data_IF_911433098456
#
_entry.id   IF_911433098456
#
_cell.length_a   1.000
_cell.length_b   1.000
_cell.length_c   1.000
_cell.angle_alpha   90.00
_cell.angle_beta   90.00
_cell.angle_gamma   90.00
#
_symmetry.space_group_name_H-M   'P 1'
#
loop_
_entity.id
_entity.type
_entity.pdbx_description
1 polymer ?
#
# COMPACT_ATOMS: atom_id res chain seq x y z
N UNK A 1 -26.57 14.99 -45.76
CA UNK A 1 -25.46 14.73 -44.13
C UNK A 1 -24.75 13.49 -43.98
N UNK A 2 -24.24 13.92 -44.63
CA UNK A 2 -23.22 12.74 -44.75
C UNK A 2 -22.19 12.33 -43.27
N UNK A 3 -22.63 11.41 -42.97
CA UNK A 3 -22.03 11.01 -41.44
C UNK A 3 -20.77 10.60 -41.73
N UNK A 4 -19.48 11.71 -41.19
CA UNK A 4 -17.87 11.01 -41.50
C UNK A 4 -17.89 9.76 -40.47
N UNK A 5 -17.46 8.85 -41.23
CA UNK A 5 -16.58 7.34 -40.33
C UNK A 5 -16.46 7.66 -38.81
N UNK A 6 -16.58 6.77 -38.10
CA UNK A 6 -16.09 7.31 -36.75
C UNK A 6 -14.79 7.98 -36.24
N UNK A 7 -13.66 6.70 -37.29
CA UNK A 7 -12.44 7.08 -37.46
C UNK A 7 -11.81 8.56 -37.48
N UNK A 8 -12.87 9.28 -38.50
CA UNK A 8 -12.36 10.58 -38.84
C UNK A 8 -12.90 11.39 -38.13
N UNK A 9 -13.99 10.79 -36.91
CA UNK A 9 -14.32 12.11 -36.08
C UNK A 9 -13.48 12.01 -34.68
N UNK A 10 -13.09 11.01 -34.52
CA UNK A 10 -11.70 10.46 -33.56
C UNK A 10 -10.58 11.56 -33.58
N UNK A 11 -10.26 11.55 -35.06
CA UNK A 11 -8.49 11.51 -35.47
C UNK A 11 -9.45 13.43 -35.23
N UNK A 12 -10.05 14.17 -35.70
CA UNK A 12 -10.56 15.21 -35.81
C UNK A 12 -10.23 15.71 -34.04
N UNK A 13 -11.06 15.00 -33.14
CA UNK A 13 -10.81 15.33 -31.81
C UNK A 13 -9.44 15.20 -30.89
N UNK A 14 -8.61 14.38 -31.62
CA UNK A 14 -7.27 14.25 -31.58
C UNK A 14 -6.37 15.16 -31.84
N UNK A 15 -7.18 16.10 -32.89
CA UNK A 15 -6.32 16.96 -33.48
C UNK A 15 -6.37 17.96 -33.06
N UNK A 16 -7.75 18.76 -32.44
CA UNK A 16 -7.92 19.82 -31.80
C UNK A 16 -7.49 19.70 -30.36
N UNK A 17 -7.30 18.51 -29.92
CA UNK A 17 -6.61 18.26 -28.06
C UNK A 17 -5.25 18.85 -28.59
N UNK A 18 -4.53 18.47 -29.81
CA UNK A 18 -3.10 18.65 -30.24
C UNK A 18 -2.98 19.77 -30.43
N UNK A 19 -4.42 20.92 -30.82
CA UNK A 19 -4.04 22.22 -30.82
C UNK A 19 -3.85 23.23 -29.96
N UNK A 20 -3.69 22.02 -28.23
CA UNK A 20 -3.74 22.80 -27.08
C UNK A 20 -2.10 22.89 -26.72
N UNK A 21 -1.31 23.73 -26.53
CA UNK A 21 0.27 23.83 -26.85
C UNK A 21 0.09 22.98 -25.36
N UNK A 22 -0.32 22.65 -24.58
CA UNK A 22 0.16 21.80 -23.16
C UNK A 22 -0.02 20.57 -23.44
N UNK A 23 -1.05 20.26 -24.28
CA UNK A 23 -1.63 18.69 -24.61
C UNK A 23 0.06 18.44 -25.14
N UNK A 24 -0.22 19.56 -26.66
CA UNK A 24 1.36 19.25 -27.80
C UNK A 24 2.79 18.89 -26.68
N UNK A 25 2.94 19.76 -26.18
CA UNK A 25 4.15 19.68 -25.35
C UNK A 25 3.94 18.27 -24.26
N UNK A 26 3.03 18.23 -23.71
CA UNK A 26 3.25 16.48 -22.63
C UNK A 26 3.33 15.36 -24.11
N UNK A 27 2.79 15.66 -24.74
CA UNK A 27 2.84 14.74 -26.42
C UNK A 27 4.15 14.53 -27.25
N UNK A 28 4.48 15.69 -27.09
CA UNK A 28 6.08 15.32 -27.36
C UNK A 28 7.32 15.36 -26.37
N UNK A 29 6.72 15.31 -24.83
CA UNK A 29 7.37 14.80 -23.97
C UNK A 29 7.49 13.33 -24.27
N UNK A 30 6.48 13.00 -23.75
CA UNK A 30 5.87 11.14 -24.35
C UNK A 30 6.84 10.93 -25.02
N UNK A 31 6.41 11.26 -26.56
CA UNK A 31 7.31 11.08 -27.84
C UNK A 31 8.86 10.69 -28.00
N UNK A 32 9.51 11.71 -27.27
CA UNK A 32 10.67 11.97 -26.90
C UNK A 32 11.28 10.58 -25.76
N UNK A 33 10.52 10.09 -25.12
CA UNK A 33 10.68 9.30 -24.37
C UNK A 33 9.81 7.46 -24.18
N UNK A 34 9.50 7.50 -25.35
CA UNK A 34 8.73 6.57 -25.93
C UNK A 34 9.43 5.13 -25.73
N UNK A 35 10.53 4.95 -25.69
CA UNK A 35 11.50 3.71 -25.10
C UNK A 35 11.31 3.92 -23.43
N UNK A 36 11.28 4.73 -22.97
CA UNK A 36 11.19 4.75 -21.41
C UNK A 36 9.85 4.36 -20.69
N UNK A 37 8.96 5.26 -21.66
CA UNK A 37 7.36 4.60 -21.23
C UNK A 37 7.08 3.22 -21.77
N UNK A 38 7.69 2.37 -23.07
CA UNK A 38 7.58 1.29 -22.74
C UNK A 38 8.15 0.38 -21.77
N UNK A 39 9.70 0.54 -21.30
CA UNK A 39 10.03 -0.30 -20.02
C UNK A 39 8.87 -0.03 -18.88
N UNK A 40 8.18 0.86 -18.56
CA UNK A 40 7.33 1.78 -17.26
C UNK A 40 6.00 0.60 -17.48
N UNK A 41 5.69 0.29 -18.78
CA UNK A 41 4.31 -0.41 -18.86
C UNK A 41 4.38 -1.69 -19.07
N UNK A 42 5.67 -2.05 -19.31
CA UNK A 42 6.12 -3.54 -19.07
C UNK A 42 6.60 -3.90 -17.80
N UNK A 43 7.35 -2.91 -16.89
CA UNK A 43 7.23 -3.22 -15.71
C UNK A 43 5.82 -3.14 -14.46
N UNK A 44 5.05 -2.10 -14.99
CA UNK A 44 3.89 -2.08 -14.58
C UNK A 44 2.16 -3.16 -14.71
N UNK A 45 2.92 -3.95 -15.95
CA UNK A 45 1.75 -5.08 -16.34
C UNK A 45 2.82 -6.11 -15.56
N UNK A 46 3.94 -6.28 -15.27
CA UNK A 46 4.92 -7.38 -14.26
C UNK A 46 3.88 -7.19 -12.95
N UNK A 47 4.31 -5.97 -12.60
CA UNK A 47 3.24 -5.69 -11.00
C UNK A 47 1.84 -6.14 -11.30
N UNK A 48 1.00 -6.13 -12.13
CA UNK A 48 0.33 -6.41 -12.01
C UNK A 48 -0.27 -7.59 -11.94
N UNK A 49 0.18 -8.45 -13.02
CA UNK A 49 0.77 -9.87 -12.75
C UNK A 49 0.64 -10.30 -11.62
N UNK A 50 1.54 -10.05 -10.81
CA UNK A 50 2.32 -10.46 -9.46
C UNK A 50 0.79 -9.85 -8.24
N UNK A 51 -0.02 -8.94 -8.41
CA UNK A 51 -0.83 -8.73 -7.85
C UNK A 51 -1.83 -9.89 -7.46
N UNK A 52 -2.13 -10.77 -8.46
CA UNK A 52 -2.80 -11.49 -8.56
C UNK A 52 -2.00 -13.01 -6.88
N UNK A 53 -1.01 -12.49 -7.05
CA UNK A 53 -0.22 -14.00 -5.99
C UNK A 53 0.45 -13.94 -4.64
N UNK A 54 0.05 -12.29 -3.82
CA UNK A 54 -0.02 -12.08 -2.34
C UNK A 54 1.35 -11.16 -2.96
N UNK A 55 0.97 -10.11 -1.53
CA UNK A 55 1.61 -9.37 -0.97
C UNK A 55 2.97 -8.76 -0.93
N UNK A 56 3.84 -9.54 -0.66
CA UNK A 56 4.83 -9.94 -0.59
C UNK A 56 5.81 -9.30 -1.85
N UNK A 57 5.27 -9.43 -3.44
CA UNK A 57 5.34 -8.68 -4.19
C UNK A 57 4.99 -7.72 -4.32
N UNK A 58 4.28 -6.79 -3.94
CA UNK A 58 4.24 -5.24 -4.25
C UNK A 58 5.24 -4.49 -3.44
N UNK A 59 5.75 -4.82 -2.24
CA UNK A 59 7.26 -3.73 -1.60
C UNK A 59 8.26 -3.89 -2.42
N UNK A 60 8.45 -5.52 -3.12
CA UNK A 60 9.87 -5.87 -4.47
C UNK A 60 9.58 -4.74 -5.26
N UNK A 61 8.44 -4.71 -5.91
CA UNK A 61 8.00 -4.19 -7.16
C UNK A 61 7.66 -2.40 -6.80
N UNK A 62 7.38 -1.78 -5.53
CA UNK A 62 7.99 -0.73 -5.27
C UNK A 62 9.29 -0.12 -5.17
N UNK A 63 10.13 -1.41 -4.80
CA UNK A 63 11.63 -0.75 -4.69
C UNK A 63 12.17 -0.85 -5.65
N UNK A 64 11.15 -1.59 -6.93
CA UNK A 64 11.85 -2.36 -8.37
C UNK A 64 11.75 -0.96 -9.01
N UNK A 65 10.41 -0.50 -8.90
CA UNK A 65 10.13 1.04 -9.63
C UNK A 65 10.70 2.10 -9.03
N UNK A 66 10.93 2.22 -7.73
CA UNK A 66 11.96 3.46 -7.55
C UNK A 66 13.34 3.00 -8.05
N UNK A 67 13.94 1.74 -8.20
CA UNK A 67 15.48 1.36 -8.71
C UNK A 67 15.51 2.37 -10.13
N UNK A 68 14.42 1.69 -11.01
CA UNK A 68 14.26 2.29 -12.03
C UNK A 68 13.92 4.10 -12.29
N UNK A 69 13.47 4.74 -11.73
CA UNK A 69 13.11 5.90 -11.70
C UNK A 69 14.34 6.64 -10.81
N UNK A 70 14.80 6.09 -9.77
CA UNK A 70 16.07 6.79 -9.42
C UNK A 70 17.46 6.25 -10.20
N UNK A 71 17.33 5.36 -10.95
CA UNK A 71 18.53 5.03 -12.05
C UNK A 71 18.20 5.69 -13.14
N UNK A 72 16.64 6.54 -13.43
CA UNK A 72 16.58 6.88 -15.16
C UNK A 72 16.10 8.55 -14.94
N UNK A 73 17.26 9.68 -14.13
CA UNK A 73 17.26 10.65 -14.21
C UNK A 73 15.98 11.92 -15.17
N UNK A 74 15.95 11.19 -16.23
CA UNK A 74 14.90 12.08 -17.19
C UNK A 74 13.14 11.37 -16.96
N UNK A 75 13.27 10.18 -16.22
CA UNK A 75 11.79 10.03 -15.89
C UNK A 75 11.35 10.39 -15.08
N UNK A 76 12.03 10.57 -13.66
CA UNK A 76 12.02 11.30 -12.74
C UNK A 76 11.72 12.91 -13.06
N UNK A 77 12.22 13.47 -13.81
CA UNK A 77 12.03 15.02 -14.23
C UNK A 77 11.01 14.96 -15.36
N UNK A 78 10.17 14.17 -15.75
CA UNK A 78 8.78 13.92 -16.72
C UNK A 78 7.83 13.50 -15.63
N UNK A 79 7.98 13.00 -14.78
CA UNK A 79 6.65 12.31 -13.62
C UNK A 79 7.04 13.87 -12.72
N UNK A 80 7.94 14.81 -12.24
CA UNK A 80 7.79 15.72 -11.51
C UNK A 80 7.07 17.03 -12.38
N UNK A 81 7.67 16.76 -13.70
CA UNK A 81 6.20 17.87 -14.48
C UNK A 81 5.05 17.54 -15.12
N UNK A 82 4.47 16.21 -15.28
CA UNK A 82 3.72 15.93 -15.65
C UNK A 82 2.44 16.12 -14.15
N UNK A 83 2.90 16.57 -13.09
CA UNK A 83 1.96 17.10 -11.74
C UNK A 83 1.07 16.02 -11.30
N UNK A 84 0.76 15.23 -11.48
CA UNK A 84 -0.08 13.89 -11.32
C UNK A 84 0.39 13.38 -10.16
N UNK A 85 1.79 12.88 -9.84
CA UNK A 85 2.09 12.19 -8.30
C UNK A 85 3.53 13.18 -7.95
N UNK A 86 3.25 13.52 -6.70
CA UNK A 86 4.69 13.99 -5.83
C UNK A 86 5.15 12.86 -5.37
N UNK A 87 6.53 12.08 -6.54
CA UNK A 87 6.87 10.95 -6.27
C UNK A 87 8.02 11.27 -5.41
N UNK A 88 8.62 12.78 -5.41
CA UNK A 88 9.33 12.82 -4.49
C UNK A 88 8.88 13.00 -2.76
N UNK A 89 7.46 13.04 -2.71
CA UNK A 89 7.07 13.45 -1.46
C UNK A 89 6.54 11.61 -1.38
N UNK A 90 6.03 11.07 -2.28
CA UNK A 90 5.97 9.37 -1.99
C UNK A 90 7.52 8.74 -1.92
N UNK A 91 8.57 9.60 -2.64
CA UNK A 91 9.71 8.46 -2.17
C UNK A 91 9.93 8.65 -0.56
N UNK A 92 10.08 9.91 -0.19
CA UNK A 92 10.15 11.35 1.31
C UNK A 92 9.11 9.80 1.88
N UNK A 93 7.95 9.20 2.00
CA UNK A 93 7.11 8.93 2.84
C UNK A 93 7.67 7.65 2.80
N UNK A 94 7.95 6.76 1.84
CA UNK A 94 8.54 5.78 1.53
C UNK A 94 9.40 5.53 2.52
N UNK A 95 10.33 6.69 2.28
CA UNK A 95 12.10 6.38 2.89
C UNK A 95 11.64 6.68 4.10
N UNK A 96 10.61 7.65 5.20
CA UNK A 96 10.37 7.50 6.55
C UNK A 96 9.86 6.26 6.87
N UNK A 97 9.14 5.53 5.62
CA UNK A 97 8.15 4.49 6.52
C UNK A 97 9.64 3.17 6.31
N UNK A 98 10.10 2.79 5.40
CA UNK A 98 11.17 1.93 5.60
C UNK A 98 12.56 2.39 6.51
N UNK A 99 12.78 3.69 6.60
CA UNK A 99 13.94 3.95 7.72
C UNK A 99 13.54 4.35 9.12
N UNK A 100 12.18 3.81 9.57
CA UNK A 100 11.38 3.69 10.61
C UNK A 100 11.14 2.20 10.48
N UNK A 101 11.61 1.85 11.92
CA UNK A 101 11.26 0.47 12.40
C UNK A 101 10.02 -0.56 11.95
N UNK A 102 8.89 0.46 11.66
CA UNK A 102 7.51 0.44 11.28
C UNK A 102 7.11 -0.32 10.59
N UNK A 103 8.13 -0.89 9.18
CA UNK A 103 7.97 -1.38 8.30
C UNK A 103 8.94 -2.53 8.41
N UNK A 104 9.23 -3.32 9.09
CA UNK A 104 10.21 -4.73 9.57
C UNK A 104 9.29 -5.89 8.46
N UNK A 105 10.39 -6.76 8.49
CA UNK A 105 10.06 -7.83 7.94
C UNK A 105 8.66 -8.69 9.08
N UNK A 106 8.91 -8.91 9.76
CA UNK A 106 8.11 -9.12 11.12
C UNK A 106 6.72 -8.26 11.33
N UNK A 107 6.86 -7.20 11.00
CA UNK A 107 5.75 -6.38 10.99
C UNK A 107 4.81 -6.97 9.69
N UNK A 108 5.44 -7.25 8.68
CA UNK A 108 4.84 -7.52 7.62
C UNK A 108 4.22 -8.69 7.57
N UNK A 109 4.92 -9.64 8.48
CA UNK A 109 4.64 -10.93 8.34
C UNK A 109 3.49 -11.06 9.40
N UNK A 110 3.43 -10.82 10.40
CA UNK A 110 2.66 -10.59 11.56
C UNK A 110 1.21 -9.70 10.94
N UNK A 111 1.43 -8.85 10.34
CA UNK A 111 -0.28 -8.11 9.28
C UNK A 111 -0.69 -9.30 8.34
N UNK A 112 0.21 -9.78 8.14
CA UNK A 112 0.08 -11.00 6.81
C UNK A 112 -0.94 -11.88 7.62
N UNK A 113 -0.41 -12.16 8.96
CA UNK A 113 -1.08 -13.64 9.73
C UNK A 113 -2.70 -13.62 9.83
N UNK A 114 -2.55 -11.61 10.46
CA UNK A 114 -3.62 -11.64 10.83
C UNK A 114 -5.02 -11.51 10.00
N UNK A 115 -4.08 -10.91 8.49
CA UNK A 115 -5.41 -10.27 7.42
C UNK A 115 -5.64 -12.38 6.80
N UNK A 116 -4.67 -13.04 7.00
CA UNK A 116 -5.43 -14.29 6.20
C UNK A 116 -5.85 -15.25 6.97
N UNK A 117 -5.52 -15.06 8.75
CA UNK A 117 -6.92 -15.19 9.54
C UNK A 117 -8.46 -14.86 9.69
N UNK A 118 -8.07 -13.60 9.35
CA UNK A 118 -9.85 -12.61 8.72
C UNK A 118 -9.89 -13.50 7.79
N UNK A 119 -9.27 -13.16 6.72
CA UNK A 119 -10.06 -14.06 5.34
C UNK A 119 -10.63 -15.43 5.19
N UNK A 120 -9.71 -16.47 6.15
CA UNK A 120 -10.26 -17.45 6.20
C UNK A 120 -11.49 -17.98 7.42
N UNK A 121 -11.30 -17.40 8.42
CA UNK A 121 -12.02 -17.24 9.86
C UNK A 121 -13.58 -16.79 8.83
N UNK A 122 -13.20 -15.64 8.45
CA UNK A 122 -14.56 -15.35 7.73
C UNK A 122 -15.45 -16.02 6.36
N UNK A 123 -14.73 -16.69 5.81
CA UNK A 123 -15.21 -18.05 5.01
C UNK A 123 -15.28 -18.78 5.53
N UNK A 124 -14.76 -19.57 6.76
CA UNK A 124 -15.32 -20.62 7.33
C UNK A 124 -16.43 -20.05 7.88
N UNK A 125 -16.88 -19.27 8.95
CA UNK A 125 -17.69 -18.79 9.59
C UNK A 125 -18.89 -18.80 8.44
N UNK A 126 -19.26 -18.91 7.49
CA UNK A 126 -19.82 -19.11 6.55
C UNK A 126 -20.87 -20.25 6.28
N UNK A 127 -19.86 -21.31 6.31
CA UNK A 127 -19.74 -22.87 5.65
C UNK A 127 -19.95 -23.54 7.32
N UNK A 128 -19.44 -23.03 8.41
CA UNK A 128 -19.68 -23.82 10.02
C UNK A 128 -19.09 -22.88 10.86
N UNK A 129 -20.26 -21.94 11.10
CA UNK A 129 -20.37 -20.67 12.40
C UNK A 129 -19.81 -21.10 13.73
N UNK A 130 -19.73 -20.37 14.55
CA UNK A 130 -19.24 -21.02 15.80
C UNK A 130 -20.49 -20.40 16.52
N UNK A 131 -21.65 -21.60 16.69
CA UNK A 131 -22.48 -21.01 17.53
C UNK A 131 -22.24 -20.90 19.01
N UNK A 132 -22.87 -20.07 19.67
CA UNK A 132 -22.79 -19.22 20.99
C UNK A 132 -24.57 -19.68 21.50
N UNK A 133 -24.80 -20.98 21.70
CA UNK A 133 -26.09 -21.01 22.12
C UNK A 133 -26.22 -21.40 23.31
N UNK A 134 -25.34 -21.00 24.29
CA UNK A 134 -25.51 -20.57 25.76
C UNK A 134 -24.05 -20.42 26.65
N UNK A 135 -24.51 -20.26 27.69
CA UNK A 135 -23.28 -20.32 28.94
C UNK A 135 -22.16 -21.24 29.00
N UNK A 136 -22.69 -22.77 28.54
CA UNK A 136 -21.96 -24.24 28.54
C UNK A 136 -21.09 -24.12 26.89
N UNK A 137 -21.91 -23.50 25.89
CA UNK A 137 -21.00 -23.88 24.71
C UNK A 137 -19.50 -22.34 24.85
N UNK A 138 -20.02 -21.19 25.45
CA UNK A 138 -19.22 -20.47 26.07
C UNK A 138 -17.64 -21.08 26.60
N UNK A 139 -18.13 -21.55 27.59
CA UNK A 139 -17.27 -22.80 28.39
C UNK A 139 -16.32 -23.38 27.44
N UNK A 140 -16.44 -23.99 26.76
CA UNK A 140 -16.28 -24.80 25.69
C UNK A 140 -15.47 -23.94 24.74
N UNK A 141 -16.14 -22.94 24.38
CA UNK A 141 -14.73 -22.34 23.19
C UNK A 141 -13.71 -21.50 24.26
N UNK A 142 -14.10 -21.42 25.50
CA UNK A 142 -12.99 -21.07 26.19
C UNK A 142 -11.63 -21.83 26.29
N UNK A 143 -12.15 -22.90 26.47
CA UNK A 143 -11.63 -24.55 26.65
C UNK A 143 -10.66 -24.60 25.08
N UNK A 144 -11.39 -24.53 24.19
CA UNK A 144 -10.37 -24.36 22.60
C UNK A 144 -8.97 -24.06 22.77
N UNK A 145 -7.79 -24.87 22.42
CA UNK A 145 -7.18 -24.64 22.21
C UNK A 145 -6.17 -23.33 21.46
N UNK A 146 -6.97 -22.88 20.16
CA UNK A 146 -6.41 -22.08 19.02
C UNK A 146 -7.50 -20.67 19.54
N UNK A 147 -8.73 -21.21 20.29
CA UNK A 147 -9.23 -19.45 20.81
C UNK A 147 -8.62 -19.00 21.99
N UNK A 148 -8.10 -19.61 23.02
CA UNK A 148 -7.46 -19.52 24.46
C UNK A 148 -5.52 -18.80 23.12
N UNK A 149 -5.29 -19.28 22.63
CA UNK A 149 -3.91 -18.80 22.40
C UNK A 149 -4.08 -17.65 21.75
N UNK A 150 -5.57 -17.71 20.91
CA UNK A 150 -5.66 -16.19 19.87
C UNK A 150 -5.94 -14.80 21.28
N UNK A 151 -6.60 -15.75 21.96
CA UNK A 151 -6.93 -14.77 23.46
C UNK A 151 -5.73 -14.24 23.97
N UNK A 152 -5.14 -14.91 24.18
CA UNK A 152 -3.82 -14.68 25.02
C UNK A 152 -2.68 -13.72 24.27
N UNK A 153 -2.74 -13.97 22.94
CA UNK A 153 -2.02 -12.90 22.03
C UNK A 153 -2.82 -11.93 22.00
N UNK A 154 -3.80 -11.59 22.26
CA UNK A 154 -5.06 -10.28 22.17
C UNK A 154 -4.61 -9.52 23.62
N UNK A 155 -4.60 -10.53 24.28
CA UNK A 155 -4.23 -9.53 25.72
C UNK A 155 -2.65 -9.24 25.62
N UNK A 156 -1.80 -9.75 25.27
CA UNK A 156 -0.26 -9.38 25.22
C UNK A 156 -0.77 -8.35 24.56
N UNK A 157 -0.45 -8.19 23.31
CA UNK A 157 -0.32 -7.11 22.68
C UNK A 157 -1.20 -5.67 22.87
N UNK A 158 -2.23 -6.20 24.20
CA UNK A 158 -3.04 -4.76 24.28
C UNK A 158 -2.81 -4.41 25.51
N UNK A 159 -1.71 -5.16 26.59
CA UNK A 159 -0.81 -4.90 27.24
C UNK A 159 0.30 -4.34 27.19
N UNK A 160 0.93 -4.76 26.07
CA UNK A 160 2.24 -3.96 25.77
C UNK A 160 1.50 -2.33 25.27
N UNK A 161 0.57 -1.92 24.62
CA UNK A 161 -0.06 -0.93 24.06
C UNK A 161 0.00 0.00 25.42
N UNK A 162 -0.96 -0.46 26.19
CA UNK A 162 -0.98 0.26 27.17
C UNK A 162 -0.21 0.79 28.31
N UNK A 163 1.17 0.10 28.17
CA UNK A 163 2.49 0.59 29.06
C UNK A 163 2.80 1.64 28.11
N UNK A 164 3.03 1.67 26.89
CA UNK A 164 3.28 2.97 26.44
C UNK A 164 3.17 3.59 25.94
N UNK A 165 1.11 3.89 26.52
CA UNK A 165 0.40 5.01 27.15
C UNK A 165 0.77 5.49 28.82
N UNK A 166 1.67 4.71 29.05
CA UNK A 166 2.16 5.60 30.87
C UNK A 166 2.66 6.84 30.35
N UNK A 167 2.10 7.78 31.25
CA UNK A 167 2.44 8.85 31.44
C UNK A 167 3.92 8.44 32.08
N UNK A 168 5.21 9.25 31.78
CA UNK A 168 6.26 9.34 32.23
C UNK A 168 6.29 9.57 34.11
N UNK A 169 6.79 8.59 34.81
CA UNK A 169 6.31 9.53 35.77
C UNK A 169 7.01 10.61 36.42
N UNK A 170 6.40 11.91 36.35
CA UNK A 170 6.72 12.77 36.89
C UNK A 170 8.21 13.45 37.92
N UNK A 171 9.64 13.21 37.20
CA UNK A 171 10.80 13.41 37.91
C UNK A 171 10.23 14.60 39.26
N UNK A 172 10.11 13.92 40.37
CA UNK A 172 10.12 14.85 41.51
C UNK A 172 11.21 15.31 41.88
N UNK A 173 11.39 16.68 41.17
CA UNK A 173 12.37 17.59 41.10
C UNK A 173 12.24 17.83 42.94
N UNK A 174 12.98 17.55 43.43
CA UNK A 174 13.78 17.10 44.74
C UNK A 174 14.33 18.58 44.85
N UNK A 175 13.73 20.22 44.98
CA UNK A 175 14.68 21.05 45.07
C UNK A 175 14.77 21.30 46.70
N UNK A 176 16.09 20.61 46.89
CA UNK A 176 17.19 20.78 47.60
C UNK A 176 18.19 22.12 47.44
N UNK A 177 18.13 23.22 48.16
CA UNK A 177 18.63 24.58 48.07
C UNK A 177 18.49 25.63 47.81
N UNK A 178 18.20 26.16 48.99
CA UNK A 178 18.83 27.73 49.54
C UNK A 178 17.97 27.77 50.75
#
# INVERSE_FOLDING_TARGET
MTLSPPSERTTDAVLEKLQDPQVAAAVASLLDHADLVAVLLEGLDGLVARSETVGESLFASVDELRTTVNGNPALASTLGTLGAVDVAGLVASAKRLAASDVVSPQAVDSVATVARGLVAGGQQFKESPVAITGLLSLARLLKDPDIRRALSYGATVAKSIGQELEPAPSATITHAGN
#
